data_IF_857796820396
#
_entry.id   IF_857796820396
#
_cell.length_a   1.000
_cell.length_b   1.000
_cell.length_c   1.000
_cell.angle_alpha   90.00
_cell.angle_beta   90.00
_cell.angle_gamma   90.00
#
_symmetry.space_group_name_H-M   'P 1'
#
loop_
_entity.id
_entity.type
_entity.pdbx_description
1 polymer ?
#
# COMPACT_ATOMS: atom_id res chain seq x y z
N UNK A 1 -1.35 6.20 25.14
CA UNK A 1 -2.55 6.98 25.86
C UNK A 1 -3.59 7.05 24.96
N UNK A 2 -3.33 7.33 23.62
CA UNK A 2 -4.52 7.40 22.23
C UNK A 2 -4.24 5.90 22.10
N UNK A 3 -3.97 5.61 21.45
CA UNK A 3 -3.93 3.80 21.01
C UNK A 3 -5.02 2.77 22.10
N UNK A 4 -4.65 2.72 23.08
CA UNK A 4 -5.22 2.03 24.55
C UNK A 4 -6.85 2.14 24.76
N UNK A 5 -7.37 3.60 24.66
CA UNK A 5 -9.16 4.18 24.73
C UNK A 5 -9.34 3.73 22.87
N UNK A 6 -8.42 3.84 22.18
CA UNK A 6 -8.99 3.46 20.38
C UNK A 6 -9.05 2.24 20.27
N UNK A 7 -8.37 1.07 20.80
CA UNK A 7 -8.03 -0.41 20.42
C UNK A 7 -8.87 -1.25 21.57
N UNK A 8 -9.41 -0.40 22.20
CA UNK A 8 -10.87 -0.75 23.55
C UNK A 8 -12.29 -0.56 23.31
N UNK A 9 -12.52 0.11 22.31
CA UNK A 9 -13.68 0.37 21.63
C UNK A 9 -13.79 0.17 19.98
N UNK A 10 -14.70 -0.46 19.61
CA UNK A 10 -15.31 -0.16 17.78
C UNK A 10 -15.40 0.77 17.42
N UNK A 11 -16.43 1.42 18.57
CA UNK A 11 -17.24 2.72 18.67
C UNK A 11 -16.17 4.00 18.45
N UNK A 12 -15.23 4.21 19.23
CA UNK A 12 -14.07 5.06 19.30
C UNK A 12 -13.19 4.84 18.16
N UNK A 13 -13.07 3.76 17.75
CA UNK A 13 -11.93 3.21 16.25
C UNK A 13 -12.55 4.37 14.88
N UNK A 14 -13.89 3.87 15.20
CA UNK A 14 -14.96 4.57 13.99
C UNK A 14 -14.72 5.77 14.09
N UNK A 15 -15.20 6.37 15.13
CA UNK A 15 -14.76 7.88 15.22
C UNK A 15 -13.45 8.48 15.19
N UNK A 16 -12.52 8.01 15.55
CA UNK A 16 -11.38 8.53 15.28
C UNK A 16 -11.09 8.30 13.49
N UNK A 17 -11.28 7.28 13.07
CA UNK A 17 -11.12 7.06 11.70
C UNK A 17 -11.64 7.79 10.47
N UNK A 18 -12.84 8.69 11.28
CA UNK A 18 -14.04 9.59 10.48
C UNK A 18 -12.93 10.56 10.67
N UNK A 19 -12.31 11.06 11.65
CA UNK A 19 -12.03 11.85 11.74
C UNK A 19 -10.28 12.60 10.83
N UNK A 20 -9.67 11.64 11.11
CA UNK A 20 -8.72 11.28 10.67
C UNK A 20 -8.13 10.71 9.02
N UNK A 21 -9.56 10.00 8.60
CA UNK A 21 -9.49 9.70 7.07
C UNK A 21 -9.49 11.09 6.06
N UNK A 22 -10.44 11.55 6.53
CA UNK A 22 -10.32 12.80 5.38
C UNK A 22 -9.67 13.72 5.16
N UNK A 23 -8.51 13.86 6.42
CA UNK A 23 -7.27 14.98 6.14
C UNK A 23 -6.11 13.80 5.77
N UNK A 24 -6.19 13.04 6.01
CA UNK A 24 -5.11 11.81 5.75
C UNK A 24 -5.56 11.80 4.53
N UNK A 25 -6.41 11.37 3.38
CA UNK A 25 -6.33 11.37 2.08
C UNK A 25 -6.22 13.09 1.43
N UNK A 26 -6.38 14.00 2.10
CA UNK A 26 -6.08 15.54 1.44
C UNK A 26 -4.77 15.63 1.43
N UNK A 27 -4.23 15.33 2.76
CA UNK A 27 -2.74 15.61 2.67
C UNK A 27 -1.89 14.28 1.68
N UNK A 28 -2.13 13.67 1.71
CA UNK A 28 -1.71 12.20 0.58
C UNK A 28 -1.79 13.02 -0.83
N UNK A 29 -3.09 13.12 -1.37
CA UNK A 29 -3.28 13.82 -2.46
C UNK A 29 -2.43 14.81 -2.96
N UNK A 30 -2.14 16.08 -1.71
CA UNK A 30 -1.21 17.17 -1.74
C UNK A 30 0.27 16.82 -2.18
N UNK A 31 0.42 16.00 -1.46
CA UNK A 31 1.85 14.98 -1.21
C UNK A 31 1.52 14.54 -3.05
N UNK A 32 1.23 13.77 -3.56
CA UNK A 32 1.31 13.37 -4.71
C UNK A 32 0.98 13.82 -6.15
N UNK A 33 0.33 15.29 -5.60
CA UNK A 33 -0.03 16.44 -6.68
C UNK A 33 1.46 16.73 -7.00
N UNK A 34 2.19 17.09 -5.80
CA UNK A 34 3.61 18.24 -5.59
C UNK A 34 4.42 17.67 -6.20
N UNK A 35 4.63 16.31 -6.10
CA UNK A 35 5.32 15.37 -7.04
C UNK A 35 5.50 15.33 -8.66
N UNK A 36 4.00 14.81 -8.67
CA UNK A 36 3.45 15.00 -10.33
C UNK A 36 4.05 16.21 -10.97
N UNK A 37 3.80 17.13 -10.19
CA UNK A 37 3.91 18.34 -10.81
C UNK A 37 5.64 19.18 -10.72
N UNK A 38 6.18 18.45 -9.91
CA UNK A 38 7.75 18.25 -10.03
C UNK A 38 8.67 17.12 -10.65
N UNK A 39 8.10 16.63 -11.37
CA UNK A 39 8.20 15.56 -12.33
C UNK A 39 8.82 14.32 -11.84
N UNK A 40 8.28 14.42 -10.37
CA UNK A 40 9.30 13.21 -9.95
C UNK A 40 8.06 11.64 -9.76
N UNK A 41 9.03 10.75 -9.52
CA UNK A 41 8.46 9.19 -9.13
C UNK A 41 8.23 9.38 -7.78
N UNK A 42 7.13 8.85 -7.23
CA UNK A 42 7.04 8.31 -5.83
C UNK A 42 6.52 7.27 -5.62
N UNK A 43 6.88 6.50 -4.25
CA UNK A 43 6.08 4.99 -3.84
C UNK A 43 5.53 5.67 -2.62
N UNK A 44 4.35 5.33 -2.99
CA UNK A 44 3.14 5.32 -1.87
C UNK A 44 2.91 4.37 -0.83
N UNK A 45 3.17 3.94 0.16
CA UNK A 45 3.25 2.67 0.99
C UNK A 45 2.11 2.90 2.06
N UNK A 46 0.87 2.24 1.44
CA UNK A 46 -0.42 2.45 2.09
C UNK A 46 -0.95 1.26 2.26
N UNK A 47 -1.44 0.66 3.31
CA UNK A 47 -1.83 -0.50 3.55
C UNK A 47 -3.38 -0.98 3.43
N UNK A 48 -3.82 0.29 3.64
CA UNK A 48 -5.26 0.37 3.68
C UNK A 48 -5.85 1.81 2.38
N UNK A 49 -4.74 1.17 1.03
CA UNK A 49 -5.35 1.88 -0.05
C UNK A 49 -6.90 1.99 -0.65
N UNK A 50 -7.15 0.05 -0.90
CA UNK A 50 -7.97 0.03 -0.86
C UNK A 50 -9.26 0.35 -0.49
N UNK A 51 -9.24 0.05 0.86
CA UNK A 51 -9.96 0.67 1.84
C UNK A 51 -10.60 2.33 2.40
N UNK A 52 -9.59 3.09 1.79
CA UNK A 52 -9.68 4.37 2.09
C UNK A 52 -9.95 5.03 0.03
N UNK A 53 -10.22 4.45 -0.84
CA UNK A 53 -10.80 4.53 -1.95
C UNK A 53 -9.50 5.36 -2.46
N UNK A 54 -8.34 5.13 -2.09
CA UNK A 54 -7.05 6.30 -3.00
C UNK A 54 -6.00 5.26 -3.40
N UNK A 55 -6.55 4.42 -4.57
CA UNK A 55 -5.71 3.50 -5.45
C UNK A 55 -6.04 4.41 -7.25
N UNK A 56 -6.80 5.67 -7.44
CA UNK A 56 -6.71 6.65 -7.97
C UNK A 56 -6.22 7.80 -8.00
N UNK A 57 -5.01 7.80 -6.98
CA UNK A 57 -4.53 9.12 -6.55
C UNK A 57 -3.39 8.70 -7.38
N UNK A 58 -2.49 7.26 -7.43
CA UNK A 58 -1.37 6.54 -8.25
C UNK A 58 -1.55 6.53 -9.46
N UNK A 59 -0.71 5.94 -10.57
CA UNK A 59 -0.55 5.16 -11.68
C UNK A 59 -0.71 3.99 -12.10
N UNK A 60 0.26 3.19 -11.21
CA UNK A 60 0.00 2.24 -10.74
C UNK A 60 0.13 1.72 -9.26
N UNK A 61 -0.65 0.34 -8.83
CA UNK A 61 -0.99 -0.01 -7.67
C UNK A 61 0.00 -1.21 -7.51
N UNK A 62 0.91 -1.56 -6.93
CA UNK A 62 1.62 -3.26 -6.63
C UNK A 62 1.49 -3.77 -4.72
N UNK A 63 0.76 -4.93 -5.51
CA UNK A 63 0.13 -5.27 -4.38
C UNK A 63 1.42 -6.36 -4.41
N UNK A 64 1.88 -7.30 -2.96
CA UNK A 64 2.70 -7.86 -2.30
C UNK A 64 2.03 -8.80 -1.77
N UNK A 65 1.66 -10.21 -1.98
CA UNK A 65 1.09 -11.34 -1.88
C UNK A 65 1.70 -12.36 -1.38
N UNK A 66 1.53 -13.62 -0.26
CA UNK A 66 2.55 -14.54 -0.07
C UNK A 66 1.00 -15.52 0.43
N UNK A 67 1.32 -16.44 0.22
CA UNK A 67 0.75 -18.09 0.72
C UNK A 67 -0.23 -17.42 2.39
N UNK A 68 -1.18 -17.98 2.33
CA UNK A 68 -1.85 -17.36 3.91
C UNK A 68 -1.43 -17.69 5.22
N UNK A 69 -0.87 -19.02 5.76
CA UNK A 69 0.21 -19.68 6.60
C UNK A 69 1.40 -19.28 6.09
N UNK A 70 1.87 -18.50 5.37
CA UNK A 70 3.63 -17.76 5.40
C UNK A 70 3.21 -16.49 5.74
N UNK A 71 2.38 -15.99 5.69
CA UNK A 71 1.71 -14.67 6.12
C UNK A 71 1.13 -14.46 7.41
N UNK A 72 1.14 -15.51 7.90
CA UNK A 72 0.27 -15.89 9.50
C UNK A 72 1.75 -15.83 10.68
N UNK A 73 2.54 -16.61 9.84
CA UNK A 73 3.98 -17.17 10.42
C UNK A 73 4.81 -16.12 10.56
N UNK A 74 4.97 -15.52 9.21
CA UNK A 74 5.79 -13.77 9.34
C UNK A 74 5.11 -13.03 10.36
N UNK A 75 3.59 -12.52 10.51
CA UNK A 75 3.43 -11.63 11.45
C UNK A 75 3.65 -12.16 12.54
N UNK A 76 3.74 -12.98 13.08
CA UNK A 76 3.44 -14.01 14.35
C UNK A 76 5.03 -13.60 14.91
N UNK A 77 6.10 -13.96 14.12
CA UNK A 77 7.56 -13.75 14.48
C UNK A 77 7.93 -12.21 14.15
N UNK A 78 7.15 -11.46 13.52
CA UNK A 78 7.50 -9.86 13.52
C UNK A 78 7.07 -9.28 14.58
N UNK A 79 5.85 -9.62 15.17
CA UNK A 79 5.02 -8.61 16.47
C UNK A 79 5.06 -9.35 17.38
N UNK A 80 5.39 -10.86 17.55
CA UNK A 80 5.47 -11.27 19.23
C UNK A 80 4.18 -11.74 19.06
N UNK A 81 3.29 -12.61 18.50
CA UNK A 81 1.84 -12.54 19.04
C UNK A 81 1.59 -14.26 18.63
N UNK A 82 0.34 -14.56 19.49
CA UNK A 82 -0.15 -15.94 18.79
C UNK A 82 -0.48 -16.04 17.36
N UNK A 83 -1.01 -17.32 16.90
CA UNK A 83 -1.70 -17.31 15.65
C UNK A 83 -2.59 -16.72 15.96
N UNK A 84 -3.79 -16.81 16.81
CA UNK A 84 -5.34 -16.70 16.74
C UNK A 84 -5.08 -14.55 16.26
N UNK A 85 -4.06 -14.04 17.01
CA UNK A 85 -3.89 -12.30 17.50
C UNK A 85 -3.52 -12.39 16.01
N UNK A 86 -2.02 -13.02 15.01
CA UNK A 86 -2.11 -12.57 14.08
C UNK A 86 -3.23 -12.94 12.90
N UNK A 87 -3.81 -13.89 12.97
CA UNK A 87 -5.33 -14.06 12.04
C UNK A 87 -6.10 -12.68 12.14
N UNK A 88 -6.30 -12.44 13.40
CA UNK A 88 -7.17 -11.63 13.46
C UNK A 88 -6.90 -10.04 13.26
N UNK A 89 -5.36 -9.79 12.98
CA UNK A 89 -5.08 -8.61 12.47
C UNK A 89 -5.24 -8.38 10.99
N UNK A 90 -4.94 -10.47 10.06
CA UNK A 90 -4.83 -10.30 8.63
C UNK A 90 -6.57 -9.57 8.48
N UNK A 91 -7.35 -10.49 8.64
CA UNK A 91 -8.70 -10.79 8.94
C UNK A 91 -9.03 -9.13 9.10
N UNK A 92 -8.78 -8.15 10.01
CA UNK A 92 -9.13 -6.63 9.36
C UNK A 92 -8.75 -5.83 8.42
N UNK A 93 -8.32 -6.16 7.69
CA UNK A 93 -8.27 -5.91 6.29
C UNK A 93 -8.71 -6.54 5.36
N UNK A 94 -8.68 -5.88 3.73
CA UNK A 94 -9.38 -6.51 2.98
C UNK A 94 -8.33 -7.80 2.83
N UNK A 95 -8.80 -8.66 1.97
CA UNK A 95 -7.91 -10.15 1.71
C UNK A 95 -6.89 -9.45 0.94
N UNK A 96 -5.85 -10.35 1.21
CA UNK A 96 -4.59 -10.28 0.12
C UNK A 96 -5.42 -10.35 -1.18
N UNK A 97 -6.20 -11.27 -1.54
CA UNK A 97 -6.62 -11.70 -3.25
C UNK A 97 -7.73 -10.60 -3.57
N UNK A 98 -8.43 -10.25 -2.94
CA UNK A 98 -8.80 -8.83 -3.41
C UNK A 98 -7.75 -7.90 -3.61
N UNK A 99 -7.43 -7.33 -2.76
CA UNK A 99 -6.44 -6.16 -3.17
C UNK A 99 -4.93 -6.99 -4.34
N UNK A 100 -5.22 -8.45 -4.39
CA UNK A 100 -4.62 -8.69 -5.92
C UNK A 100 -5.06 -8.50 -7.14
N UNK A 101 -6.36 -9.05 -6.85
CA UNK A 101 -6.80 -8.70 -7.84
C UNK A 101 -7.15 -7.36 -8.69
N UNK A 102 -7.41 -6.39 -7.90
CA UNK A 102 -7.31 -4.67 -8.40
C UNK A 102 -6.03 -4.30 -8.17
N UNK A 103 -5.08 -5.08 -8.09
CA UNK A 103 -3.57 -4.70 -8.17
C UNK A 103 -3.17 -4.26 -9.83
N UNK A 104 -2.33 -3.29 -10.47
CA UNK A 104 -1.88 -3.13 -11.43
C UNK A 104 -1.03 -3.82 -11.75
N UNK A 105 0.15 -4.72 -10.75
CA UNK A 105 1.02 -5.39 -10.36
C UNK A 105 1.22 -6.41 -9.18
N UNK A 106 1.18 -7.70 -9.28
CA UNK A 106 1.30 -8.44 -7.83
C UNK A 106 2.85 -9.38 -7.83
N UNK A 107 2.92 -9.42 -6.83
CA UNK A 107 4.38 -9.68 -6.70
C UNK A 107 4.09 -10.70 -5.70
N UNK A 108 4.79 -11.88 -5.79
CA UNK A 108 4.67 -13.10 -5.22
C UNK A 108 6.00 -13.13 -3.71
N UNK A 109 5.56 -12.71 -2.96
CA UNK A 109 6.81 -12.83 -2.20
C UNK A 109 7.06 -13.93 -1.40
N UNK A 110 7.21 -15.36 -1.69
CA UNK A 110 7.42 -16.51 -1.24
C UNK A 110 8.98 -16.63 -0.66
N UNK A 111 9.52 -15.94 -1.55
CA UNK A 111 11.55 -15.88 -1.80
C UNK A 111 12.12 -15.63 -0.56
N UNK A 112 13.85 -15.48 -0.90
CA UNK A 112 14.54 -14.50 0.06
C UNK A 112 13.91 -13.03 -0.45
N UNK A 113 14.59 -12.20 0.36
CA UNK A 113 14.56 -10.44 0.25
C UNK A 113 15.59 -10.30 -0.93
N UNK A 114 16.37 -11.16 -1.20
CA UNK A 114 17.40 -10.82 -2.81
C UNK A 114 16.54 -11.27 -3.80
N UNK A 115 15.46 -12.29 -4.15
CA UNK A 115 14.82 -12.45 -4.74
C UNK A 115 13.85 -11.65 -4.78
N UNK A 116 13.31 -10.79 -3.80
CA UNK A 116 12.38 -9.83 -3.57
C UNK A 116 12.82 -8.21 -4.61
N UNK A 117 13.96 -8.30 -3.80
CA UNK A 117 14.92 -7.12 -4.39
C UNK A 117 15.25 -6.96 -6.09
N UNK A 118 15.57 -8.33 -6.18
CA UNK A 118 15.58 -8.32 -7.50
C UNK A 118 14.53 -8.65 -8.48
N UNK A 119 13.38 -9.02 -8.36
CA UNK A 119 11.84 -8.71 -8.63
C UNK A 119 11.75 -7.19 -8.76
N UNK A 120 11.64 -6.82 -7.65
CA UNK A 120 10.79 -5.55 -7.66
C UNK A 120 12.43 -4.35 -8.49
N UNK A 121 13.16 -4.44 -8.86
CA UNK A 121 14.23 -3.86 -9.77
C UNK A 121 14.17 -3.73 -10.77
N UNK A 122 14.08 -5.13 -11.08
CA UNK A 122 13.52 -5.55 -12.72
C UNK A 122 12.09 -5.23 -13.07
N UNK A 123 11.26 -5.10 -12.27
CA UNK A 123 9.82 -4.11 -12.46
C UNK A 123 10.04 -2.82 -12.38
N UNK A 124 10.45 -2.04 -11.96
CA UNK A 124 11.06 -0.81 -11.84
C UNK A 124 11.46 -0.15 -13.13
N UNK A 125 12.27 -0.74 -13.37
CA UNK A 125 12.69 -0.75 -15.12
C UNK A 125 12.05 -0.86 -15.46
N UNK A 126 11.59 -1.64 -15.98
CA UNK A 126 10.17 -2.46 -16.99
C UNK A 126 9.32 -0.85 -16.92
N UNK A 127 8.72 -0.43 -15.65
CA UNK A 127 7.60 0.43 -15.76
C UNK A 127 7.45 1.64 -15.50
N UNK A 128 8.11 1.93 -14.65
CA UNK A 128 8.92 3.53 -13.93
C UNK A 128 9.75 4.25 -15.16
N UNK A 129 10.88 3.46 -15.04
CA UNK A 129 11.89 4.44 -16.07
C UNK A 129 11.62 4.24 -17.35
N UNK A 130 11.43 3.12 -17.78
CA UNK A 130 10.73 3.01 -19.50
C UNK A 130 9.46 3.55 -19.46
N UNK A 131 8.64 4.58 -18.69
CA UNK A 131 7.54 5.73 -18.61
C UNK A 131 8.06 6.89 -18.79
N UNK A 132 9.14 6.93 -17.68
CA UNK A 132 9.73 8.44 -18.23
C UNK A 132 10.82 8.76 -19.19
N UNK A 133 10.88 8.07 -19.58
CA UNK A 133 11.45 8.22 -21.55
C UNK A 133 10.36 8.30 -22.42
N UNK A 134 9.21 7.72 -22.36
CA UNK A 134 7.85 8.15 -22.85
C UNK A 134 7.18 8.71 -23.08
N UNK A 135 7.33 9.79 -22.15
CA UNK A 135 6.62 11.23 -21.90
C UNK A 135 7.07 11.94 -23.54
N UNK A 136 5.94 12.38 -23.96
CA UNK A 136 6.00 13.08 -25.62
C UNK A 136 6.74 14.76 -25.12
N UNK A 137 7.39 15.12 -25.18
CA UNK A 137 8.32 16.57 -25.19
C UNK A 137 7.01 17.01 -25.53
N UNK A 138 5.54 17.61 -25.22
CA UNK A 138 4.45 17.77 -26.08
C UNK A 138 3.35 18.08 -24.71
N UNK A 139 3.47 19.19 -24.22
CA UNK A 139 2.48 20.45 -23.13
C UNK A 139 3.09 21.38 -22.71
N UNK A 140 3.74 21.95 -24.19
CA UNK A 140 4.26 23.35 -24.12
C UNK A 140 2.25 23.96 -25.31
N UNK A 141 1.90 24.88 -24.91
CA UNK A 141 0.70 25.49 -25.65
C UNK A 141 -0.37 25.36 -26.35
N UNK A 142 -1.54 25.75 -25.27
CA UNK A 142 -2.19 26.53 -25.18
C UNK A 142 -2.95 27.16 -24.36
#
# INVERSE_FOLDING_TARGET
RLGRLVFSSPAHRRKLEELVHPLLKEEVAQVVQAAREAGRDLVLDHPLLFEMGMEGLVDEVWAVTVPRELQVARVMNRDKLTREEAEARITAQLPPEEKAARATVVIVNTGSLEELVATVKRLWEERVKNRSTRRPAGAENN
#
